data_IF_952088454520
#
_entry.id   IF_952088454520
#
_cell.length_a   1.000
_cell.length_b   1.000
_cell.length_c   1.000
_cell.angle_alpha   90.00
_cell.angle_beta   90.00
_cell.angle_gamma   90.00
#
_symmetry.space_group_name_H-M   'P 1'
#
loop_
_entity.id
_entity.type
_entity.pdbx_description
1 polymer ?
#
# COMPACT_ATOMS: atom_id res chain seq x y z
N UNK A 1 -4.15 -9.11 -5.31
CA UNK A 1 -4.31 -9.20 -3.64
C UNK A 1 -4.63 -7.41 -3.17
N UNK A 2 -6.01 -7.40 -2.03
CA UNK A 2 -6.25 -6.28 -1.62
C UNK A 2 -5.32 -6.33 -0.70
N UNK A 3 -4.90 -4.66 -0.12
CA UNK A 3 -4.61 -4.54 0.92
C UNK A 3 -5.27 -4.22 1.96
N UNK A 4 -4.90 -5.01 3.03
CA UNK A 4 -6.39 -4.65 4.28
C UNK A 4 -5.15 -4.16 5.57
N UNK A 5 -5.46 -2.86 5.79
CA UNK A 5 -6.66 -2.10 5.70
C UNK A 5 -6.04 -0.62 5.27
N UNK A 6 -7.06 0.18 4.93
CA UNK A 6 -6.41 1.90 4.07
C UNK A 6 -6.17 2.74 5.03
N UNK A 7 -6.47 3.02 5.96
CA UNK A 7 -5.52 3.67 6.87
C UNK A 7 -6.14 3.11 8.67
N UNK A 8 -5.30 3.52 9.11
CA UNK A 8 -5.11 3.12 10.73
C UNK A 8 -5.34 4.10 11.15
N UNK A 9 -7.10 4.15 11.50
CA UNK A 9 -7.33 5.50 12.08
C UNK A 9 -8.57 4.67 12.87
N UNK A 10 -7.55 4.12 14.23
CA UNK A 10 -7.88 3.59 15.33
C UNK A 10 -6.77 3.50 16.07
N UNK A 11 -6.96 3.49 17.33
CA UNK A 11 -6.08 3.60 18.63
C UNK A 11 -4.88 2.66 18.40
N UNK A 12 -3.68 3.71 18.52
CA UNK A 12 -2.29 2.37 18.92
C UNK A 12 -2.20 1.58 19.80
N UNK A 13 -3.14 1.54 20.72
CA UNK A 13 -3.29 -0.01 21.40
C UNK A 13 -3.83 -1.12 21.44
N UNK A 14 -4.76 -0.89 19.80
CA UNK A 14 -5.43 -2.02 19.03
C UNK A 14 -4.46 -2.60 18.34
N UNK A 15 -5.00 -4.17 17.68
CA UNK A 15 -4.05 -5.06 16.84
C UNK A 15 -3.68 -4.63 15.87
N UNK A 16 -2.68 -4.32 14.97
CA UNK A 16 -2.40 -3.71 13.32
C UNK A 16 -2.37 -2.62 13.64
N UNK A 17 -2.17 -1.82 14.20
CA UNK A 17 -1.94 -0.63 14.30
C UNK A 17 -0.90 0.18 13.39
N UNK A 18 -0.23 0.66 12.50
CA UNK A 18 0.10 1.11 11.68
C UNK A 18 0.23 -0.13 10.84
N UNK A 19 -0.19 -1.10 10.26
CA UNK A 19 -0.63 -2.00 9.24
C UNK A 19 -1.30 -1.24 7.94
N UNK A 20 -1.50 -0.41 8.14
CA UNK A 20 -2.62 0.46 6.40
C UNK A 20 -1.54 1.23 5.92
N UNK A 21 -1.90 1.50 4.47
CA UNK A 21 -1.53 2.51 3.84
C UNK A 21 -1.03 3.66 4.44
N UNK A 22 -1.95 4.47 5.67
CA UNK A 22 -1.66 6.02 5.66
C UNK A 22 -2.15 5.46 7.47
N UNK A 23 -1.68 6.23 8.35
CA UNK A 23 -2.23 6.54 9.72
C UNK A 23 -2.73 8.03 9.72
N UNK A 24 -3.68 7.77 11.08
CA UNK A 24 -3.77 8.93 11.37
C UNK A 24 -4.10 8.74 13.59
N UNK A 25 -3.09 9.56 13.79
CA UNK A 25 -2.95 9.72 15.71
C UNK A 25 -3.37 10.80 15.76
N UNK A 26 -3.62 10.85 17.37
CA UNK A 26 -4.23 12.08 17.82
C UNK A 26 -3.34 13.33 17.44
N UNK A 27 -2.32 13.31 16.95
CA UNK A 27 -1.03 14.27 16.91
C UNK A 27 -0.79 14.76 14.77
N UNK A 28 -0.69 13.40 14.33
CA UNK A 28 -0.56 13.23 13.13
C UNK A 28 -1.31 12.51 11.82
N UNK A 29 -1.42 12.62 11.17
CA UNK A 29 -1.83 12.06 9.96
C UNK A 29 -0.21 11.74 8.73
N UNK A 30 -0.25 10.86 8.38
CA UNK A 30 1.01 10.67 8.00
C UNK A 30 0.42 8.99 7.05
N UNK A 31 1.33 8.66 5.77
CA UNK A 31 1.54 8.21 4.80
C UNK A 31 2.33 7.41 4.75
N UNK A 32 1.95 5.92 4.69
CA UNK A 32 3.35 4.69 4.66
C UNK A 32 3.89 5.25 3.86
N UNK A 33 4.93 4.29 3.97
CA UNK A 33 5.82 3.81 2.23
C UNK A 33 4.93 2.67 1.20
N UNK A 34 4.77 2.18 1.49
CA UNK A 34 3.45 1.37 1.05
C UNK A 34 2.60 1.99 0.13
N UNK A 35 1.82 3.21 0.46
CA UNK A 35 0.52 4.22 0.07
C UNK A 35 1.59 4.57 -1.02
N UNK A 36 2.83 5.40 -1.43
CA UNK A 36 3.76 5.73 -2.23
C UNK A 36 4.24 4.49 -3.33
N UNK A 37 4.77 3.74 -2.92
CA UNK A 37 4.59 2.76 -4.11
C UNK A 37 3.50 2.51 -4.52
N UNK A 38 2.15 2.21 -4.22
CA UNK A 38 1.32 1.86 -4.73
C UNK A 38 0.86 2.94 -5.57
N UNK A 39 1.01 4.31 -5.42
CA UNK A 39 0.59 5.75 -6.35
C UNK A 39 1.68 5.34 -6.67
N UNK A 40 2.63 5.49 -7.20
CA UNK A 40 3.90 5.36 -7.74
C UNK A 40 3.72 3.86 -8.89
N UNK A 41 3.51 3.32 -8.36
CA UNK A 41 2.79 1.78 -9.77
C UNK A 41 1.45 2.39 -11.03
N UNK A 42 0.49 2.32 -9.43
CA UNK A 42 -1.01 2.73 -10.06
C UNK A 42 -0.61 4.36 -11.27
N UNK A 43 -0.14 5.18 -10.87
CA UNK A 43 0.28 5.98 -12.11
C UNK A 43 0.63 5.84 -13.23
N UNK A 44 1.40 4.93 -13.56
CA UNK A 44 1.95 4.34 -14.73
C UNK A 44 1.18 3.18 -15.15
N UNK A 45 0.16 2.74 -14.65
CA UNK A 45 -1.12 1.67 -15.46
C UNK A 45 -2.35 1.92 -15.26
N UNK A 46 -2.72 2.14 -16.53
CA UNK A 46 -4.22 2.65 -16.39
C UNK A 46 -4.89 1.52 -16.68
N UNK A 47 -6.14 1.49 -16.29
CA UNK A 47 -7.32 0.46 -16.31
C UNK A 47 -7.47 0.37 -18.10
N UNK A 48 -7.53 -1.17 -17.87
CA UNK A 48 -7.94 -1.55 -19.95
C UNK A 48 -6.70 -2.24 -19.78
N UNK A 49 -5.83 -1.76 -19.30
CA UNK A 49 -4.20 -2.36 -19.98
C UNK A 49 -3.87 -3.55 -19.55
N UNK A 50 -3.51 -4.54 -20.51
CA UNK A 50 -3.20 -5.71 -20.09
C UNK A 50 -1.73 -6.39 -19.65
N UNK A 51 -1.52 -7.26 -18.88
CA UNK A 51 -0.30 -7.74 -18.25
C UNK A 51 0.40 -9.35 -19.23
N UNK A 52 1.46 -8.93 -19.89
CA UNK A 52 2.01 -9.37 -20.51
C UNK A 52 2.41 -11.02 -19.63
N UNK A 53 2.11 -11.84 -20.43
CA UNK A 53 2.35 -13.48 -19.82
C UNK A 53 3.86 -13.49 -19.60
N UNK A 54 3.80 -14.60 -18.10
CA UNK A 54 5.16 -14.67 -17.67
C UNK A 54 5.74 -15.47 -18.80
N UNK A 55 6.95 -15.19 -19.14
CA UNK A 55 8.47 -15.92 -20.15
C UNK A 55 7.64 -15.50 -21.44
N UNK A 56 6.68 -14.26 -21.43
CA UNK A 56 6.27 -13.51 -22.85
C UNK A 56 6.35 -11.70 -22.47
N UNK A 57 7.48 -11.17 -21.44
CA UNK A 57 7.28 -10.18 -20.82
C UNK A 57 7.01 -9.70 -19.64
N UNK A 58 7.01 -11.19 -18.79
CA UNK A 58 6.97 -10.58 -17.03
C UNK A 58 7.61 -11.53 -16.95
N UNK A 59 7.60 -12.32 -15.25
CA UNK A 59 9.00 -12.94 -15.01
C UNK A 59 10.03 -12.60 -13.68
N UNK A 60 10.98 -13.33 -13.51
CA UNK A 60 11.86 -13.35 -12.28
C UNK A 60 13.16 -12.77 -13.17
N UNK A 61 14.12 -12.15 -12.41
CA UNK A 61 15.84 -12.08 -13.18
C UNK A 61 16.59 -13.21 -12.60
N UNK A 62 17.12 -13.75 -13.08
CA UNK A 62 18.50 -14.63 -13.06
C UNK A 62 18.98 -14.31 -11.84
N UNK A 63 19.46 -13.16 -11.26
CA UNK A 63 19.96 -12.71 -9.98
C UNK A 63 18.97 -12.44 -9.37
N UNK A 64 17.61 -13.00 -8.72
CA UNK A 64 16.55 -13.13 -7.94
C UNK A 64 16.08 -11.57 -8.11
N UNK A 65 14.52 -11.23 -8.01
CA UNK A 65 13.84 -10.25 -7.95
C UNK A 65 12.39 -10.46 -9.09
N UNK A 66 11.83 -9.58 -9.41
CA UNK A 66 10.73 -10.02 -10.18
C UNK A 66 10.35 -8.70 -11.44
N UNK A 67 9.79 -8.84 -12.79
CA UNK A 67 9.47 -7.93 -13.67
C UNK A 67 7.55 -7.87 -13.68
N UNK A 68 7.01 -7.33 -14.34
CA UNK A 68 6.04 -7.37 -14.78
C UNK A 68 5.42 -6.06 -15.80
N UNK A 69 5.44 -6.56 -16.62
CA UNK A 69 4.78 -5.94 -17.86
C UNK A 69 3.89 -5.69 -18.12
N UNK A 70 2.89 -4.26 -18.35
CA UNK A 70 1.86 -4.01 -18.78
C UNK A 70 1.62 -3.17 -20.16
N UNK A 71 0.76 -3.07 -20.43
CA UNK A 71 0.22 -2.42 -22.17
C UNK A 71 -0.54 -2.63 -22.33
N UNK A 72 -1.15 -1.24 -23.32
CA UNK A 72 -2.14 -1.02 -24.08
C UNK A 72 -1.87 -1.25 -25.50
N UNK A 73 -0.88 -1.83 -26.06
CA UNK A 73 -0.52 -1.81 -27.50
C UNK A 73 0.50 -0.93 -27.77
N UNK A 74 0.39 0.31 -27.40
CA UNK A 74 0.83 1.64 -27.53
C UNK A 74 1.77 2.13 -26.70
N UNK A 75 1.53 2.55 -25.82
CA UNK A 75 1.89 2.44 -24.20
C UNK A 75 2.47 1.33 -23.69
N UNK A 76 3.78 1.29 -22.59
CA UNK A 76 4.36 -0.06 -21.93
C UNK A 76 4.88 0.53 -20.47
N UNK A 77 4.52 -0.06 -19.33
CA UNK A 77 5.31 0.02 -18.41
C UNK A 77 5.50 -0.94 -17.55
N UNK A 78 6.69 -1.71 -17.58
CA UNK A 78 7.54 -2.50 -16.77
C UNK A 78 7.37 -2.11 -15.34
N UNK A 79 6.90 -3.00 -14.35
CA UNK A 79 7.28 -2.88 -12.91
C UNK A 79 8.61 -3.92 -12.18
N UNK A 80 9.66 -3.31 -12.21
CA UNK A 80 10.72 -4.01 -11.26
C UNK A 80 10.93 -4.12 -10.07
N UNK A 81 10.98 -5.26 -9.26
CA UNK A 81 11.59 -5.12 -8.19
C UNK A 81 12.39 -6.34 -8.02
N UNK A 82 13.45 -5.90 -6.24
CA UNK A 82 14.93 -7.07 -6.46
C UNK A 82 14.74 -6.57 -4.60
N UNK A 83 13.49 -7.14 -4.02
CA UNK A 83 13.62 -7.18 -2.65
C UNK A 83 13.70 -8.29 -2.06
N UNK A 84 14.75 -8.16 -0.84
CA UNK A 84 15.69 -9.09 -0.32
C UNK A 84 14.56 -9.48 0.98
N UNK A 85 14.73 -11.19 0.99
CA UNK A 85 14.55 -11.81 1.85
C UNK A 85 13.80 -11.16 3.49
N UNK A 86 14.80 -10.73 3.91
CA UNK A 86 14.90 -10.17 5.58
C UNK A 86 13.71 -8.46 5.06
N UNK A 87 13.60 -8.05 4.14
CA UNK A 87 13.27 -6.90 3.45
C UNK A 87 11.34 -7.22 3.26
N UNK A 88 11.25 -8.20 3.56
CA UNK A 88 9.90 -8.14 2.23
C UNK A 88 9.17 -9.17 3.17
N UNK A 89 9.05 -9.90 4.16
CA UNK A 89 8.72 -10.45 5.37
C UNK A 89 7.50 -10.01 5.16
N UNK A 90 6.07 -10.72 4.84
CA UNK A 90 4.83 -9.72 5.25
C UNK A 90 4.57 -10.78 6.70
N UNK A 91 3.77 -10.37 7.34
CA UNK A 91 3.07 -10.77 8.51
C UNK A 91 2.86 -12.56 8.24
N UNK A 92 2.15 -13.11 7.18
CA UNK A 92 1.26 -13.80 6.78
C UNK A 92 1.54 -14.21 5.79
N UNK A 93 3.03 -14.43 5.71
CA UNK A 93 3.53 -15.15 4.32
C UNK A 93 4.87 -16.02 5.10
N UNK A 94 5.18 -17.13 4.58
CA UNK A 94 6.42 -17.62 4.92
C UNK A 94 7.06 -17.87 4.19
N UNK A 95 7.57 -17.17 2.34
CA UNK A 95 8.00 -18.01 1.71
C UNK A 95 9.52 -18.65 2.21
N UNK A 96 9.83 -19.76 1.23
CA UNK A 96 11.32 -20.24 1.37
C UNK A 96 12.70 -18.82 1.38
N UNK A 97 13.42 -19.36 2.21
CA UNK A 97 14.83 -18.38 1.93
C UNK A 97 15.08 -18.28 1.00
N UNK A 98 15.54 -16.83 -0.21
CA UNK A 98 15.85 -16.83 -1.15
C UNK A 98 16.73 -15.70 -0.85
N UNK A 99 17.98 -15.66 -2.61
CA UNK A 99 19.08 -14.06 -2.34
C UNK A 99 18.01 -13.50 -3.67
N UNK A 100 18.64 -12.19 -3.49
CA UNK A 100 19.27 -11.05 -4.53
C UNK A 100 20.19 -10.85 -4.83
N UNK A 101 21.05 -10.83 -6.16
CA UNK A 101 22.49 -10.71 -6.33
C UNK A 101 22.79 -8.78 -6.13
N UNK A 102 23.58 -8.51 -5.41
CA UNK A 102 24.40 -7.16 -5.44
C UNK A 102 23.85 -6.75 -6.92
N UNK A 103 23.65 -5.68 -7.35
CA UNK A 103 24.06 -4.60 -8.25
C UNK A 103 23.43 -5.59 -9.89
N UNK A 104 22.53 -6.29 -9.83
CA UNK A 104 22.82 -7.35 -11.33
C UNK A 104 22.51 -6.62 -12.42
N UNK A 105 23.10 -6.73 -13.03
CA UNK A 105 23.05 -6.29 -14.64
C UNK A 105 21.66 -6.93 -15.25
N UNK A 106 20.82 -6.06 -15.76
CA UNK A 106 19.65 -6.15 -16.14
C UNK A 106 18.87 -6.05 -17.63
N UNK A 107 18.63 -6.81 -18.38
CA UNK A 107 18.68 -6.55 -19.74
C UNK A 107 17.26 -7.25 -20.08
N UNK A 108 16.42 -6.02 -20.41
CA UNK A 108 15.35 -6.05 -21.25
C UNK A 108 15.39 -6.13 -22.54
N UNK A 109 15.16 -6.86 -23.54
CA UNK A 109 14.15 -6.87 -24.53
C UNK A 109 12.75 -5.87 -24.66
N UNK A 110 12.97 -5.02 -25.72
CA UNK A 110 11.67 -3.69 -25.44
C UNK A 110 11.16 -3.91 -27.29
N UNK A 111 9.73 -3.87 -27.48
CA UNK A 111 9.59 -3.50 -28.83
C UNK A 111 10.06 -3.02 -29.75
N UNK A 112 10.17 -3.33 -31.05
CA UNK A 112 10.98 -2.69 -32.07
C UNK A 112 10.62 -1.24 -32.50
N UNK A 113 9.35 -0.50 -31.91
CA UNK A 113 9.09 0.71 -32.53
C UNK A 113 9.70 1.37 -31.23
N UNK A 114 9.67 1.02 -30.29
CA UNK A 114 10.14 1.98 -29.16
C UNK A 114 11.72 2.59 -29.32
N UNK A 115 11.98 3.84 -28.75
CA UNK A 115 13.79 4.24 -28.83
C UNK A 115 14.23 3.82 -27.69
N UNK A 116 13.46 3.58 -26.22
CA UNK A 116 13.90 3.39 -24.86
C UNK A 116 12.60 4.03 -24.55
N UNK A 117 12.97 3.88 -23.22
CA UNK A 117 11.94 3.76 -21.71
C UNK A 117 12.70 4.72 -20.78
N UNK A 118 11.52 5.83 -20.01
CA UNK A 118 11.82 6.04 -18.92
C UNK A 118 11.80 5.10 -17.50
N UNK A 119 12.79 5.12 -16.82
CA UNK A 119 13.43 4.74 -15.61
C UNK A 119 13.39 5.77 -14.79
N UNK A 120 12.46 5.26 -13.19
CA UNK A 120 12.52 5.87 -11.72
C UNK A 120 12.91 4.48 -10.93
N UNK A 121 14.02 4.32 -10.30
CA UNK A 121 14.06 3.17 -9.38
C UNK A 121 13.71 4.08 -8.02
N UNK A 122 13.24 3.19 -6.61
CA UNK A 122 13.40 3.93 -5.27
C UNK A 122 13.15 5.04 -5.06
N UNK A 123 11.66 5.81 -5.96
CA UNK A 123 11.50 7.42 -6.18
C UNK A 123 12.62 8.40 -6.43
N UNK A 124 13.61 8.07 -7.11
CA UNK A 124 14.45 8.72 -7.79
C UNK A 124 14.19 9.87 -9.08
N UNK A 125 14.89 10.99 -9.36
CA UNK A 125 14.29 11.40 -10.61
C UNK A 125 14.61 10.53 -11.74
N UNK A 126 13.60 10.48 -13.19
CA UNK A 126 13.72 9.50 -13.55
C UNK A 126 14.91 9.81 -14.76
N UNK A 127 15.61 8.56 -15.27
CA UNK A 127 15.94 8.92 -16.65
C UNK A 127 15.74 8.31 -17.42
N UNK A 128 16.43 8.52 -19.19
CA UNK A 128 16.07 8.10 -19.78
C UNK A 128 17.03 6.91 -20.40
N UNK A 129 16.46 5.68 -20.51
CA UNK A 129 17.18 4.55 -21.00
C UNK A 129 17.36 4.78 -22.63
N UNK A 130 17.78 4.47 -23.28
CA UNK A 130 17.74 4.64 -25.13
C UNK A 130 18.17 3.15 -25.52
N UNK A 131 17.68 2.28 -26.27
CA UNK A 131 18.03 1.13 -26.79
C UNK A 131 19.78 0.98 -26.89
N UNK A 132 20.01 -0.06 -26.90
CA UNK A 132 21.33 -0.23 -27.05
C UNK A 132 21.98 0.11 -28.30
N UNK A 133 23.35 0.33 -28.87
CA UNK A 133 23.66 0.70 -30.31
C UNK A 133 23.93 -0.99 -30.70
N UNK A 134 23.90 -1.99 -29.67
CA UNK A 134 24.89 -2.56 -30.02
C UNK A 134 24.37 -4.50 -30.20
N UNK A 135 23.21 -3.71 -29.49
CA UNK A 135 22.40 -5.31 -29.22
C UNK A 135 20.72 -4.82 -29.62
N UNK A 136 20.19 -4.60 -31.22
CA UNK A 136 18.99 -4.22 -31.25
C UNK A 136 17.78 -4.73 -30.42
N UNK A 137 17.20 -4.39 -29.95
CA UNK A 137 15.80 -3.53 -29.49
C UNK A 137 16.09 -4.26 -27.37
N UNK A 138 17.57 -3.99 -27.31
CA UNK A 138 17.64 -3.99 -25.89
C UNK A 138 18.12 -2.91 -24.72
N UNK A 139 17.29 -2.94 -23.77
CA UNK A 139 17.80 -1.76 -22.68
C UNK A 139 18.33 -2.94 -22.01
N UNK A 140 19.53 -1.69 -21.19
CA UNK A 140 20.31 -2.25 -20.00
C UNK A 140 20.58 -1.30 -19.02
N UNK A 141 19.98 -1.78 -17.30
CA UNK A 141 20.23 -1.11 -16.33
C UNK A 141 21.08 -2.02 -15.12
N UNK A 142 21.40 -1.47 -13.92
CA UNK A 142 22.12 -1.84 -12.92
C UNK A 142 20.35 -2.09 -12.07
N UNK A 143 19.97 -3.30 -11.29
CA UNK A 143 19.05 -3.00 -10.53
C UNK A 143 19.77 -4.03 -9.25
N UNK A 144 20.38 -2.79 -8.11
CA UNK A 144 20.38 -3.21 -6.64
C UNK A 144 19.53 -3.89 -6.06
N UNK A 145 20.26 -4.45 -5.00
CA UNK A 145 19.03 -5.25 -3.48
C UNK A 145 18.25 -4.01 -2.97
N UNK A 146 17.29 -4.67 -2.63
CA UNK A 146 16.03 -3.67 -1.84
C UNK A 146 15.76 -2.77 -2.99
N UNK A 147 15.51 -2.65 -4.34
CA UNK A 147 14.96 -2.02 -4.88
C UNK A 147 13.99 -2.06 -5.91
N UNK A 148 12.89 -0.83 -6.18
CA UNK A 148 11.98 -1.09 -7.21
C UNK A 148 11.20 0.29 -7.79
N UNK A 149 10.90 -0.22 -9.07
CA UNK A 149 10.53 1.12 -9.53
C UNK A 149 9.70 0.81 -10.96
N UNK A 150 9.90 1.73 -11.97
CA UNK A 150 9.12 1.85 -13.22
C UNK A 150 10.15 1.98 -14.85
N UNK A 151 10.09 1.17 -15.81
CA UNK A 151 10.24 1.80 -16.74
C UNK A 151 8.98 1.93 -17.83
N UNK A 152 9.05 3.28 -18.15
CA UNK A 152 7.84 3.19 -18.75
C UNK A 152 8.17 4.31 -20.01
N UNK A 153 7.03 4.13 -21.18
CA UNK A 153 6.92 5.01 -22.29
C UNK A 153 6.24 6.37 -21.70
N UNK A 154 5.54 6.53 -20.16
CA UNK A 154 4.85 7.46 -19.73
C UNK A 154 5.85 8.65 -18.91
N UNK A 155 5.41 9.84 -19.11
CA UNK A 155 6.27 10.88 -18.25
C UNK A 155 5.92 10.25 -16.36
N UNK A 156 7.39 10.24 -16.07
CA UNK A 156 7.62 9.86 -14.52
C UNK A 156 6.99 10.91 -13.46
N UNK A 157 6.16 10.86 -12.56
CA UNK A 157 6.27 11.48 -11.30
C UNK A 157 6.59 11.06 -10.25
N UNK A 158 7.64 11.38 -9.29
CA UNK A 158 7.59 10.86 -7.89
C UNK A 158 6.62 11.49 -6.78
N UNK A 159 5.86 10.54 -5.84
CA UNK A 159 5.37 11.30 -5.20
C UNK A 159 6.22 11.52 -3.75
N UNK A 160 5.87 12.92 -3.82
CA UNK A 160 6.11 13.34 -2.38
C UNK A 160 5.34 12.80 -0.98
N UNK A 161 5.93 12.82 0.05
CA UNK A 161 5.19 12.11 0.85
C UNK A 161 4.61 13.62 1.66
N UNK A 162 3.34 13.27 2.52
CA UNK A 162 2.44 14.83 3.01
C UNK A 162 2.05 14.33 4.52
N UNK A 163 2.63 15.36 5.40
CA UNK A 163 2.26 14.96 6.60
C UNK A 163 1.51 16.45 6.79
N UNK A 164 0.45 15.80 7.55
CA UNK A 164 -0.69 16.77 8.55
C UNK A 164 -0.69 17.03 9.87
N UNK A 165 -0.99 17.91 10.74
CA UNK A 165 -1.22 18.14 12.07
C UNK A 165 -2.66 17.96 11.90
N UNK A 166 -3.17 17.12 12.39
CA UNK A 166 -4.49 17.08 12.95
C UNK A 166 -4.70 18.41 14.02
N UNK A 167 -6.11 18.95 14.55
CA UNK A 167 -6.15 19.33 16.00
C UNK A 167 -6.23 18.09 16.77
N UNK A 168 -5.18 18.61 18.01
CA UNK A 168 -4.99 17.52 19.41
C UNK A 168 -6.31 17.46 19.54
N UNK A 169 -6.38 16.07 19.98
CA UNK A 169 -7.46 15.47 21.50
C UNK A 169 -7.54 16.46 22.42
N UNK A 170 -8.70 16.68 22.55
CA UNK A 170 -9.05 17.49 24.26
C UNK A 170 -8.53 16.74 25.51
N UNK A 171 -7.63 16.65 25.68
CA UNK A 171 -6.78 16.25 27.46
C UNK A 171 -8.11 15.95 28.72
N UNK A 172 -9.33 16.81 28.59
CA UNK A 172 -10.54 16.25 29.13
C UNK A 172 -11.78 16.29 27.99
N UNK A 173 -12.07 14.97 27.97
CA UNK A 173 -13.11 14.63 27.15
C UNK A 173 -14.50 14.38 28.58
N UNK A 174 -15.28 14.95 27.74
CA UNK A 174 -16.57 14.64 28.43
C UNK A 174 -17.96 15.20 27.13
N UNK A 175 -18.83 14.20 27.42
CA UNK A 175 -19.90 13.78 26.24
C UNK A 175 -21.74 13.77 26.79
N UNK A 176 -22.12 14.63 26.85
CA UNK A 176 -23.39 14.71 27.17
C UNK A 176 -24.51 14.15 26.26
N UNK A 177 -23.93 13.87 24.81
CA UNK A 177 -24.78 13.08 24.34
C UNK A 177 -26.32 14.27 23.37
N UNK A 178 -25.62 15.26 23.43
CA UNK A 178 -26.78 16.76 22.91
C UNK A 178 -26.67 16.72 21.51
N UNK A 179 -25.44 16.57 20.95
CA UNK A 179 -24.91 17.16 19.44
C UNK A 179 -25.18 15.98 18.65
N UNK A 180 -25.72 14.83 19.11
CA UNK A 180 -26.22 13.50 18.13
C UNK A 180 -27.27 13.73 17.54
N UNK A 181 -27.46 12.95 16.79
CA UNK A 181 -28.43 12.40 15.68
C UNK A 181 -29.13 10.90 16.34
N UNK A 182 -30.70 10.70 16.29
CA UNK A 182 -31.01 9.34 17.11
C UNK A 182 -30.43 8.79 16.15
N UNK A 183 -29.41 7.66 16.94
CA UNK A 183 -28.68 6.23 16.10
C UNK A 183 -27.40 6.65 16.09
N UNK A 184 -26.84 7.93 16.16
CA UNK A 184 -25.38 8.06 16.27
C UNK A 184 -24.72 7.16 17.11
N UNK A 185 -23.62 6.84 16.31
CA UNK A 185 -22.39 6.58 17.20
C UNK A 185 -21.75 7.55 18.36
N UNK A 186 -21.41 7.36 19.43
CA UNK A 186 -20.45 8.11 20.11
C UNK A 186 -19.31 8.33 19.69
N UNK A 187 -18.84 10.01 19.34
CA UNK A 187 -17.97 10.00 18.87
C UNK A 187 -16.58 9.43 19.96
N UNK A 188 -15.60 9.20 19.01
CA UNK A 188 -14.26 8.45 19.85
C UNK A 188 -14.70 7.22 21.09
N UNK A 189 -15.89 6.33 20.46
CA UNK A 189 -16.16 5.18 21.12
C UNK A 189 -15.76 4.45 20.13
N UNK A 190 -14.53 3.31 20.67
CA UNK A 190 -14.62 2.33 19.24
C UNK A 190 -14.87 0.81 20.16
N UNK A 191 -16.19 0.23 19.91
CA UNK A 191 -16.86 -0.60 20.22
C UNK A 191 -15.92 -2.31 19.61
N UNK A 192 -15.82 -2.66 20.64
CA UNK A 192 -14.56 -3.83 21.22
C UNK A 192 -15.84 -4.86 20.67
N UNK A 193 -17.00 -5.09 21.60
CA UNK A 193 -17.94 -5.74 21.15
C UNK A 193 -19.35 -5.52 21.32
N UNK A 194 -20.18 -5.69 21.11
CA UNK A 194 -21.69 -4.78 20.59
C UNK A 194 -21.50 -3.61 19.40
N UNK A 195 -22.55 -3.05 19.75
CA UNK A 195 -22.60 -1.63 18.86
C UNK A 195 -23.30 -0.66 19.64
N UNK A 196 -22.68 0.42 20.10
CA UNK A 196 -23.21 2.05 21.14
C UNK A 196 -23.87 2.84 19.78
N UNK A 197 -25.29 3.48 20.29
CA UNK A 197 -25.67 4.38 19.93
C UNK A 197 -26.21 5.30 20.58
N UNK A 198 -26.23 6.81 20.54
CA UNK A 198 -27.26 7.80 21.40
C UNK A 198 -28.50 7.55 21.09
N UNK A 199 -29.51 7.80 22.34
CA UNK A 199 -31.04 7.81 21.95
C UNK A 199 -31.25 8.87 23.38
N UNK A 200 -31.70 9.91 23.19
CA UNK A 200 -32.89 10.21 24.26
C UNK A 200 -31.56 10.68 25.45
N UNK A 201 -30.18 11.20 24.61
CA UNK A 201 -29.82 11.76 25.28
C UNK A 201 -27.88 11.35 26.37
N UNK A 202 -28.60 9.90 25.83
CA UNK A 202 -27.51 8.51 26.31
C UNK A 202 -26.68 7.83 25.46
N UNK A 203 -25.53 7.45 25.62
CA UNK A 203 -25.32 6.07 24.84
C UNK A 203 -25.72 4.80 25.38
N UNK A 204 -26.60 3.88 24.88
CA UNK A 204 -27.14 2.53 24.37
C UNK A 204 -26.48 1.71 23.73
N UNK A 205 -26.85 0.27 24.16
CA UNK A 205 -26.11 -0.68 23.54
C UNK A 205 -27.24 -0.76 22.67
N UNK A 206 -27.04 -1.05 21.02
CA UNK A 206 -28.14 -1.54 20.45
C UNK A 206 -27.98 -3.11 20.05
N UNK A 207 -27.47 -4.21 19.88
CA UNK A 207 -27.59 -5.28 19.93
C UNK A 207 -27.94 -6.08 21.16
N UNK A 208 -29.39 -6.48 20.88
CA UNK A 208 -30.33 -7.09 22.42
C UNK A 208 -29.92 -8.35 22.42
N UNK A 209 -28.76 -9.24 21.20
CA UNK A 209 -28.75 -10.76 20.93
C UNK A 209 -27.49 -10.81 20.45
N UNK A 210 -26.30 -11.83 20.91
CA UNK A 210 -25.11 -12.10 20.42
C UNK A 210 -25.16 -12.48 18.64
N UNK A 211 -24.17 -11.61 18.25
CA UNK A 211 -24.31 -11.78 16.87
C UNK A 211 -23.80 -13.41 15.97
N UNK A 212 -23.39 -13.60 14.73
CA UNK A 212 -22.77 -14.99 14.34
C UNK A 212 -21.78 -13.92 14.38
N UNK A 213 -20.43 -14.17 14.90
CA UNK A 213 -19.45 -13.99 15.33
C UNK A 213 -18.07 -14.41 14.22
N UNK A 214 -17.79 -13.20 13.76
CA UNK A 214 -16.23 -13.81 12.98
C UNK A 214 -15.21 -13.96 14.26
N UNK A 215 -14.52 -13.02 15.22
CA UNK A 215 -13.83 -13.42 15.73
C UNK A 215 -14.19 -13.80 17.30
N UNK A 216 -13.55 -14.75 18.02
CA UNK A 216 -13.86 -15.55 19.06
C UNK A 216 -12.91 -14.41 20.08
N UNK A 217 -14.03 -14.23 21.11
CA UNK A 217 -13.51 -13.39 22.73
C UNK A 217 -14.45 -13.93 23.29
N UNK A 218 -13.50 -14.11 24.78
CA UNK A 218 -14.06 -14.46 25.60
C UNK A 218 -14.86 -13.30 26.99
N UNK A 219 -14.58 -12.30 26.37
CA UNK A 219 -15.00 -11.45 27.36
C UNK A 219 -16.72 -11.16 26.79
N UNK A 220 -17.89 -11.52 27.53
CA UNK A 220 -19.02 -11.91 27.94
C UNK A 220 -19.62 -10.59 27.64
N UNK A 221 -19.49 -9.70 28.07
CA UNK A 221 -20.17 -8.15 28.59
C UNK A 221 -19.75 -7.32 26.90
N UNK A 222 -20.52 -6.69 26.64
CA UNK A 222 -20.65 -5.45 25.39
C UNK A 222 -19.55 -4.64 26.21
N UNK A 223 -18.38 -3.78 25.36
CA UNK A 223 -17.87 -3.14 26.09
C UNK A 223 -17.20 -1.65 24.14
N UNK A 224 -16.77 -0.61 25.02
CA UNK A 224 -16.14 -0.04 23.97
C UNK A 224 -14.69 0.42 24.91
N UNK A 225 -13.97 1.14 23.86
CA UNK A 225 -12.56 1.84 24.58
C UNK A 225 -12.77 2.98 24.19
N UNK A 226 -11.62 3.85 24.16
CA UNK A 226 -11.60 5.10 24.40
C UNK A 226 -10.01 5.22 24.62
N UNK A 227 -9.34 5.88 24.31
CA UNK A 227 -7.73 6.30 24.42
C UNK A 227 -7.50 7.56 25.36
#
# INVERSE_FOLDING_TARGET
>A
MLTWHLMSAFYPQLPWYRCGLASLDEKKFFTEKAFHVLKYVTAHVKRGWMILPRGKGSGKFAGGGTYVTYTNGKELTIVVESMSYEKSLCEYSSPSRYSVKANQKVMLEIPRDLNGLNISLNFQPSKYLPKTKKLKNIIEFILPVDSFGVLTTLPISVPTQITLFPSPLPSEYSDDFSEYEFDDEPRFWMPQKGSWVVRNGRAVQKVVRAPISWCTSHIRTPYAVMA
#
